data_IF_133104467794
#
_entry.id   IF_133104467794
#
_cell.length_a   1.000
_cell.length_b   1.000
_cell.length_c   1.000
_cell.angle_alpha   90.00
_cell.angle_beta   90.00
_cell.angle_gamma   90.00
#
_symmetry.space_group_name_H-M   'P 1'
#
loop_
_entity.id
_entity.type
_entity.pdbx_description
1 polymer ?
#
# COMPACT_ATOMS: atom_id res chain seq x y z
N UNK A 1 1.88 -27.73 18.39
CA UNK A 1 0.92 -27.47 16.71
C UNK A 1 1.61 -26.61 15.88
N UNK A 2 1.74 -27.11 14.93
CA UNK A 2 2.65 -25.45 14.05
C UNK A 2 1.74 -25.14 13.61
N UNK A 3 1.84 -23.48 14.49
CA UNK A 3 0.95 -22.18 14.02
C UNK A 3 1.21 -21.62 12.59
N UNK A 4 0.21 -21.98 11.53
CA UNK A 4 0.06 -21.43 10.09
C UNK A 4 0.37 -19.98 9.92
N UNK A 5 0.12 -18.95 11.36
CA UNK A 5 0.67 -17.53 11.02
C UNK A 5 1.83 -17.09 12.13
N UNK A 6 2.51 -16.40 10.89
CA UNK A 6 3.80 -16.18 11.92
C UNK A 6 3.71 -14.76 12.52
N UNK A 7 4.34 -14.91 13.69
CA UNK A 7 4.15 -13.58 14.90
C UNK A 7 3.94 -12.34 14.13
N UNK A 8 4.60 -11.66 13.47
CA UNK A 8 4.10 -10.69 12.68
C UNK A 8 2.64 -10.06 12.34
N UNK A 9 2.01 -11.40 11.74
CA UNK A 9 0.57 -11.73 11.16
C UNK A 9 -0.42 -11.24 12.29
N UNK A 10 -0.07 -12.12 13.16
CA UNK A 10 -0.58 -12.09 14.61
C UNK A 10 -0.69 -10.45 15.39
N UNK A 11 0.51 -10.00 14.98
CA UNK A 11 0.42 -8.59 15.55
C UNK A 11 -0.36 -7.89 14.65
N UNK A 12 -0.33 -7.77 13.21
CA UNK A 12 -0.99 -7.02 11.77
C UNK A 12 -2.50 -7.43 12.68
N UNK A 13 -2.68 -9.15 12.74
CA UNK A 13 -4.32 -8.92 13.61
C UNK A 13 -4.75 -8.26 14.40
N UNK A 14 -4.13 -8.14 15.39
CA UNK A 14 -4.36 -7.22 16.75
C UNK A 14 -4.50 -5.96 16.71
N UNK A 15 -4.02 -5.35 15.30
CA UNK A 15 -4.17 -3.64 15.50
C UNK A 15 -5.27 -3.43 14.62
N UNK A 16 -5.84 -4.45 14.24
CA UNK A 16 -7.07 -4.23 13.25
C UNK A 16 -8.41 -4.73 13.84
N UNK A 17 -8.01 -5.50 14.70
CA UNK A 17 -9.09 -5.95 15.88
C UNK A 17 -9.34 -5.36 17.61
N UNK A 18 -9.89 -4.28 17.94
CA UNK A 18 -9.67 -3.64 18.84
C UNK A 18 -9.82 -4.90 20.01
N UNK A 19 -9.02 -5.41 20.98
CA UNK A 19 -8.92 -6.54 21.80
C UNK A 19 -9.61 -5.72 23.28
N UNK A 20 -10.19 -4.26 23.56
CA UNK A 20 -11.00 -4.32 24.63
C UNK A 20 -12.23 -4.00 24.19
N UNK A 21 -12.92 -4.39 23.66
CA UNK A 21 -14.39 -4.57 23.42
C UNK A 21 -14.82 -6.45 22.77
N UNK A 22 -13.72 -7.01 21.96
CA UNK A 22 -13.73 -7.92 21.39
C UNK A 22 -12.34 -9.03 21.82
N UNK A 23 -13.22 -10.50 21.75
CA UNK A 23 -12.61 -11.61 22.13
C UNK A 23 -12.59 -12.15 20.71
N UNK A 24 -11.29 -12.64 20.27
CA UNK A 24 -10.51 -13.56 18.85
C UNK A 24 -10.81 -14.98 19.40
N UNK A 25 -11.83 -15.14 18.93
CA UNK A 25 -11.70 -17.03 19.04
C UNK A 25 -10.78 -17.68 18.25
N UNK A 26 -11.03 -17.33 16.69
CA UNK A 26 -9.53 -18.23 15.70
C UNK A 26 -9.35 -16.96 14.33
N UNK A 27 -8.72 -17.60 14.10
CA UNK A 27 -7.68 -17.02 13.15
C UNK A 27 -7.09 -18.16 11.97
N UNK A 28 -7.21 -17.80 10.76
CA UNK A 28 -7.10 -19.04 9.36
C UNK A 28 -6.54 -17.81 8.20
N UNK A 29 -5.97 -18.32 7.80
CA UNK A 29 -5.77 -17.58 6.18
C UNK A 29 -6.52 -17.93 5.44
N UNK A 30 -7.31 -17.80 4.55
CA UNK A 30 -8.02 -17.97 3.66
C UNK A 30 -8.24 -16.86 2.16
N UNK A 31 -9.08 -17.88 0.94
CA UNK A 31 -9.11 -16.71 -0.20
C UNK A 31 -10.68 -16.89 -0.47
N UNK A 32 -11.37 -15.56 -0.76
CA UNK A 32 -12.83 -14.99 -0.63
C UNK A 32 -13.03 -15.53 -2.15
N UNK A 33 -13.86 -16.31 -2.20
CA UNK A 33 -15.00 -16.59 -3.17
C UNK A 33 -16.16 -16.01 -3.52
N UNK A 34 -16.69 -16.02 -4.45
CA UNK A 34 -18.78 -15.83 -4.57
C UNK A 34 -19.32 -16.18 -5.39
N UNK A 35 -20.34 -16.74 -5.35
CA UNK A 35 -20.99 -17.30 -6.40
C UNK A 35 -22.65 -16.37 -6.61
N UNK A 36 -22.33 -15.77 -7.63
CA UNK A 36 -23.13 -14.67 -8.07
C UNK A 36 -22.46 -14.36 -9.39
N UNK A 37 -23.52 -13.90 -10.19
CA UNK A 37 -24.91 -14.34 -10.23
C UNK A 37 -24.89 -15.92 -10.74
N UNK A 38 -24.06 -16.64 -10.51
CA UNK A 38 -24.62 -17.99 -10.74
C UNK A 38 -24.36 -18.70 -9.78
N UNK A 39 -24.50 -19.27 -9.17
CA UNK A 39 -24.92 -19.77 -7.64
C UNK A 39 -24.09 -21.23 -8.02
N UNK A 40 -24.28 -22.42 -9.24
CA UNK A 40 -23.52 -23.27 -9.37
C UNK A 40 -21.83 -23.28 -9.56
N UNK A 41 -21.14 -21.82 -9.82
CA UNK A 41 -19.74 -21.91 -9.60
C UNK A 41 -19.61 -20.58 -8.71
N UNK A 42 -18.52 -20.97 -8.18
CA UNK A 42 -17.99 -20.36 -7.28
C UNK A 42 -16.38 -19.43 -8.22
N UNK A 43 -16.70 -18.24 -8.15
CA UNK A 43 -15.63 -17.00 -8.40
C UNK A 43 -14.53 -16.66 -7.45
N UNK A 44 -13.03 -16.54 -8.05
CA UNK A 44 -12.62 -16.56 -7.02
C UNK A 44 -12.50 -14.58 -6.94
N UNK A 45 -12.49 -14.11 -5.80
CA UNK A 45 -12.63 -12.21 -6.32
C UNK A 45 -11.52 -11.45 -6.12
N UNK A 46 -10.21 -12.16 -6.29
CA UNK A 46 -9.05 -11.69 -6.23
C UNK A 46 -8.51 -11.40 -4.41
N UNK A 47 -9.91 -11.78 -3.70
CA UNK A 47 -9.20 -11.18 -2.12
C UNK A 47 -8.55 -12.38 -1.69
N UNK A 48 -7.85 -12.62 -0.95
CA UNK A 48 -7.04 -13.37 0.05
C UNK A 48 -6.34 -12.62 1.21
N UNK A 49 -6.22 -13.38 2.17
CA UNK A 49 -5.84 -12.56 3.78
C UNK A 49 -6.16 -13.69 4.88
N UNK A 50 -5.91 -12.94 6.01
CA UNK A 50 -6.38 -13.78 6.79
C UNK A 50 -7.99 -13.19 7.40
N UNK A 51 -8.83 -14.21 7.96
CA UNK A 51 -9.98 -14.46 8.25
C UNK A 51 -9.48 -14.56 9.98
N UNK A 52 -10.45 -13.59 10.76
CA UNK A 52 -10.66 -13.29 11.82
C UNK A 52 -11.98 -13.88 12.49
N UNK A 53 -12.43 -14.23 13.55
CA UNK A 53 -13.56 -14.78 13.85
C UNK A 53 -13.49 -13.98 15.36
N UNK A 54 -14.13 -12.73 15.84
CA UNK A 54 -14.33 -12.07 16.81
C UNK A 54 -16.16 -12.40 17.18
N UNK A 55 -15.72 -12.37 18.52
CA UNK A 55 -17.26 -11.90 19.74
C UNK A 55 -17.39 -10.62 19.97
N UNK A 56 -17.78 -9.93 19.41
CA UNK A 56 -18.00 -8.84 20.70
C UNK A 56 -18.67 -8.47 21.52
N UNK A 57 -18.09 -8.44 23.05
CA UNK A 57 -18.68 -8.97 23.84
C UNK A 57 -19.49 -7.80 24.67
N UNK A 58 -19.98 -6.74 23.89
CA UNK A 58 -20.97 -5.60 23.95
C UNK A 58 -22.27 -6.40 23.56
N UNK A 59 -22.73 -6.38 22.50
CA UNK A 59 -23.30 -7.11 21.77
C UNK A 59 -23.79 -8.36 21.75
N UNK A 60 -22.17 -9.30 22.52
CA UNK A 60 -22.34 -11.09 22.61
C UNK A 60 -23.24 -11.10 20.86
N UNK A 61 -22.12 -10.79 19.64
CA UNK A 61 -22.16 -10.68 18.37
C UNK A 61 -20.79 -11.34 17.54
N UNK A 62 -21.18 -12.41 16.82
CA UNK A 62 -19.89 -12.63 16.35
C UNK A 62 -19.74 -12.40 15.11
N UNK A 63 -18.98 -11.81 14.57
CA UNK A 63 -18.70 -10.99 13.10
C UNK A 63 -17.00 -11.89 12.83
N UNK A 64 -16.89 -11.50 11.03
CA UNK A 64 -16.19 -11.57 10.52
C UNK A 64 -15.48 -11.11 9.52
N UNK A 65 -14.15 -10.46 10.15
CA UNK A 65 -13.14 -9.87 9.32
C UNK A 65 -11.82 -10.22 8.57
N UNK A 66 -12.05 -10.47 7.31
CA UNK A 66 -11.00 -9.96 6.52
C UNK A 66 -9.83 -9.03 6.54
N UNK A 67 -8.46 -9.54 6.93
CA UNK A 67 -7.37 -8.60 7.04
C UNK A 67 -6.05 -9.20 6.01
N UNK A 68 -5.77 -8.10 5.52
CA UNK A 68 -4.75 -8.42 4.38
C UNK A 68 -2.99 -8.77 5.28
N UNK A 69 -3.28 -10.05 4.69
CA UNK A 69 -1.51 -9.89 5.74
C UNK A 69 -0.55 -10.38 4.46
N UNK A 70 -0.93 -9.79 3.24
CA UNK A 70 0.15 -9.80 2.04
C UNK A 70 1.69 -9.50 2.73
N UNK A 71 2.49 -10.14 2.54
CA UNK A 71 4.27 -9.46 3.02
C UNK A 71 4.41 -8.68 1.67
N UNK A 72 3.46 -7.34 1.72
CA UNK A 72 3.96 -6.15 0.70
C UNK A 72 5.04 -5.86 1.30
N UNK A 73 6.76 -6.08 1.14
CA UNK A 73 6.86 -4.09 1.53
C UNK A 73 5.98 -3.30 1.75
N UNK A 74 6.17 -2.32 2.33
CA UNK A 74 6.02 -1.14 2.17
C UNK A 74 6.25 -0.17 1.56
N UNK A 75 6.73 -0.27 0.56
CA UNK A 75 7.19 0.75 -0.73
C UNK A 75 6.88 0.26 -1.94
N UNK A 76 5.66 -0.19 -2.24
CA UNK A 76 4.70 -0.10 -3.73
C UNK A 76 3.60 0.00 -3.50
N UNK A 77 3.56 1.78 -2.75
CA UNK A 77 2.25 2.49 -2.26
C UNK A 77 2.86 3.54 -3.32
N UNK A 78 2.33 3.64 -4.63
CA UNK A 78 2.56 4.97 -5.43
C UNK A 78 1.22 5.97 -4.78
N UNK A 79 0.69 5.92 -3.49
CA UNK A 79 -0.09 6.87 -3.25
C UNK A 79 0.33 7.27 -2.12
N UNK A 80 1.59 6.80 -1.39
CA UNK A 80 2.10 8.54 -0.41
C UNK A 80 2.48 9.60 -0.44
N UNK A 81 1.30 9.99 -0.77
CA UNK A 81 1.31 11.98 -0.92
C UNK A 81 2.23 12.27 -0.06
N UNK A 82 3.32 12.71 -0.69
CA UNK A 82 4.57 13.60 0.34
C UNK A 82 3.83 14.80 1.02
N UNK A 83 3.94 14.89 2.06
CA UNK A 83 3.72 15.84 3.08
C UNK A 83 4.15 16.71 3.44
N UNK A 84 3.13 17.90 2.47
CA UNK A 84 3.67 18.74 2.30
C UNK A 84 4.15 19.46 3.28
N UNK A 85 5.39 19.58 3.08
CA UNK A 85 6.54 20.22 4.16
C UNK A 85 6.20 21.87 3.16
N UNK A 86 5.51 23.08 4.12
CA UNK A 86 5.29 24.03 4.09
C UNK A 86 6.71 24.73 3.85
N UNK A 87 7.15 25.28 2.69
CA UNK A 87 8.17 25.95 2.70
C UNK A 87 8.17 27.18 2.24
N UNK A 88 8.71 27.78 3.92
CA UNK A 88 8.85 28.55 3.79
C UNK A 88 9.79 29.78 2.69
N UNK A 89 9.28 30.92 2.24
CA UNK A 89 10.64 32.08 1.71
C UNK A 89 10.52 31.87 0.29
N UNK A 90 9.49 32.16 -0.43
CA UNK A 90 9.76 33.24 -1.86
C UNK A 90 10.30 34.52 -1.28
N UNK A 91 11.89 34.52 -1.53
CA UNK A 91 12.72 35.95 -1.53
C UNK A 91 12.68 36.65 -2.57
N UNK A 92 12.56 37.95 -2.44
CA UNK A 92 12.11 38.75 -3.67
C UNK A 92 12.99 38.45 -4.84
N UNK A 93 13.00 38.78 -5.93
CA UNK A 93 13.85 39.12 -7.30
C UNK A 93 14.57 39.98 -7.44
N UNK A 94 15.76 39.95 -6.53
CA UNK A 94 17.11 40.89 -7.22
C UNK A 94 16.91 41.01 -8.29
N UNK A 95 17.11 42.63 -9.31
CA UNK A 95 17.34 42.45 -10.49
C UNK A 95 18.72 42.62 -10.62
N UNK A 96 18.79 41.61 -11.89
CA UNK A 96 20.47 41.71 -12.73
C UNK A 96 20.22 42.57 -13.98
N UNK A 97 20.81 43.53 -13.91
CA UNK A 97 21.45 44.64 -14.78
C UNK A 97 21.74 44.11 -16.01
N UNK A 98 21.31 45.02 -17.50
CA UNK A 98 22.14 44.13 -18.14
C UNK A 98 23.65 44.37 -18.44
N UNK A 99 24.59 43.04 -18.93
CA UNK A 99 25.71 42.89 -19.30
C UNK A 99 26.17 41.93 -19.84
N UNK A 100 26.55 42.38 -21.41
CA UNK A 100 27.30 41.33 -21.88
C UNK A 100 26.82 40.17 -22.77
N UNK A 101 26.38 40.05 -23.82
CA UNK A 101 26.25 39.36 -25.24
C UNK A 101 27.89 38.81 -25.63
N UNK A 102 28.49 37.96 -25.21
CA UNK A 102 29.41 37.13 -26.34
C UNK A 102 29.55 35.87 -25.67
N UNK A 103 29.94 34.71 -26.70
CA UNK A 103 30.44 33.47 -26.58
C UNK A 103 29.65 32.32 -26.18
N UNK A 104 28.71 31.29 -26.56
CA UNK A 104 28.19 29.95 -26.52
C UNK A 104 28.86 29.35 -27.37
N UNK A 105 29.66 27.94 -26.86
CA UNK A 105 30.71 27.76 -28.00
C UNK A 105 29.49 26.73 -28.56
N UNK A 106 29.13 26.39 -29.92
CA UNK A 106 28.48 25.25 -30.60
C UNK A 106 28.87 24.05 -30.20
N UNK A 107 28.19 22.89 -29.82
CA UNK A 107 28.76 21.57 -29.78
C UNK A 107 28.57 20.74 -30.70
N UNK A 108 29.26 20.40 -31.43
CA UNK A 108 29.24 19.05 -32.76
C UNK A 108 28.80 18.16 -31.92
N UNK A 109 27.80 17.73 -32.69
CA UNK A 109 27.35 16.54 -32.89
C UNK A 109 27.93 15.37 -33.35
N UNK A 110 28.23 14.03 -32.76
CA UNK A 110 28.61 12.86 -33.79
C UNK A 110 28.39 11.77 -34.30
N UNK A 111 28.23 11.55 -35.56
CA UNK A 111 27.68 10.71 -36.69
C UNK A 111 27.36 9.24 -36.56
N UNK A 112 26.50 9.00 -37.13
CA UNK A 112 26.17 7.62 -37.61
C UNK A 112 27.50 6.26 -37.60
N UNK A 113 26.92 5.22 -37.78
CA UNK A 113 27.53 3.98 -37.44
C UNK A 113 26.48 3.07 -38.43
N UNK A 114 26.57 2.51 -39.29
CA UNK A 114 25.94 1.34 -40.33
C UNK A 114 26.69 0.19 -39.87
N UNK A 115 26.81 -0.78 -38.91
CA UNK A 115 27.08 -2.31 -39.04
C UNK A 115 26.71 -3.34 -40.20
N UNK A 116 27.16 -4.08 -41.03
CA UNK A 116 26.88 -4.91 -41.85
C UNK A 116 25.50 -5.63 -41.56
#
# INVERSE_FOLDING_TARGET
MPSILNDDDKQNVKRQVPKASNKIHAVAVAKLYVAYPNHNRWQYTGLQGAIVLANDLVGNTFWIKMVDVSVRPFSSCPCRVPRLTTSPALEPRRRLGPGNLRHLPVQPGPYLLPHL
#
